data_IF_677189437312
#
_entry.id   IF_677189437312
#
_cell.length_a   1.000
_cell.length_b   1.000
_cell.length_c   1.000
_cell.angle_alpha   90.00
_cell.angle_beta   90.00
_cell.angle_gamma   90.00
#
_symmetry.space_group_name_H-M   'P 1'
#
loop_
_entity.id
_entity.type
_entity.pdbx_description
1 polymer ?
#
# COMPACT_ATOMS: atom_id res chain seq x y z
N UNK A 1 7.62 -12.20 -7.29
CA UNK A 1 6.26 -11.27 -6.78
C UNK A 1 6.53 -11.55 -5.14
N UNK A 2 6.83 -11.33 -4.23
CA UNK A 2 6.97 -11.98 -3.02
C UNK A 2 5.99 -11.51 -1.70
N UNK A 3 5.03 -12.55 -1.73
CA UNK A 3 3.28 -12.39 -1.20
C UNK A 3 3.79 -12.56 -0.13
N UNK A 4 2.94 -11.73 0.66
CA UNK A 4 3.16 -11.76 2.36
C UNK A 4 1.77 -11.65 2.73
N UNK A 5 1.78 -12.49 4.00
CA UNK A 5 0.08 -12.28 4.13
C UNK A 5 0.36 -11.16 5.12
N UNK A 6 -1.23 -10.28 4.94
CA UNK A 6 -1.62 -9.11 5.75
C UNK A 6 -2.98 -9.90 6.64
N UNK A 7 -2.84 -9.02 7.71
CA UNK A 7 -4.14 -9.61 8.95
C UNK A 7 -5.04 -8.34 8.45
N UNK A 8 -5.97 -8.47 8.60
CA UNK A 8 -7.90 -7.41 8.20
C UNK A 8 -8.53 -7.50 9.51
N UNK A 9 -8.67 -6.43 10.15
CA UNK A 9 -9.31 -7.10 11.66
C UNK A 9 -10.46 -6.85 12.07
N UNK A 10 -11.37 -6.58 12.14
CA UNK A 10 -13.06 -6.11 12.86
C UNK A 10 -12.59 -6.10 14.15
N UNK A 11 -12.81 -4.72 14.85
CA UNK A 11 -13.37 -4.79 16.31
C UNK A 11 -14.49 -4.56 16.65
N UNK A 12 -14.81 -4.73 17.19
CA UNK A 12 -16.48 -4.64 18.17
C UNK A 12 -16.48 -4.42 20.03
N UNK A 13 -17.51 -3.30 20.18
CA UNK A 13 -17.66 -3.12 21.47
C UNK A 13 -18.70 -3.49 22.11
N UNK A 14 -19.01 -3.97 23.07
CA UNK A 14 -20.78 -4.59 23.95
C UNK A 14 -21.37 -5.73 23.11
N UNK A 15 -21.36 -6.94 24.05
CA UNK A 15 -22.42 -7.88 24.00
C UNK A 15 -22.16 -8.70 22.85
N UNK A 16 -21.63 -9.75 23.62
CA UNK A 16 -21.44 -11.36 23.49
C UNK A 16 -20.88 -12.01 22.62
N UNK A 17 -19.85 -12.85 22.51
CA UNK A 17 -18.79 -13.71 21.61
C UNK A 17 -19.97 -14.57 20.90
N UNK A 18 -21.29 -14.62 21.35
CA UNK A 18 -22.74 -15.40 20.21
C UNK A 18 -22.36 -14.32 19.24
N UNK A 19 -22.39 -13.48 19.30
CA UNK A 19 -22.59 -12.28 18.19
C UNK A 19 -21.32 -12.41 17.26
N UNK A 20 -20.09 -12.08 17.77
CA UNK A 20 -18.76 -12.51 16.93
C UNK A 20 -18.43 -13.41 16.31
N UNK A 21 -19.19 -14.82 16.78
CA UNK A 21 -19.56 -16.13 16.03
C UNK A 21 -20.20 -16.05 15.02
N UNK A 22 -21.31 -15.71 15.08
CA UNK A 22 -22.00 -15.36 13.71
C UNK A 22 -21.71 -14.61 12.93
N UNK A 23 -21.47 -13.92 13.19
CA UNK A 23 -20.26 -12.94 11.88
C UNK A 23 -19.31 -13.79 11.60
N UNK A 24 -18.49 -14.73 12.24
CA UNK A 24 -17.10 -15.20 11.64
C UNK A 24 -17.45 -15.98 10.82
N UNK A 25 -19.20 -17.14 11.21
CA UNK A 25 -19.63 -17.89 10.13
C UNK A 25 -20.62 -17.42 9.04
N UNK A 26 -20.82 -15.84 9.05
CA UNK A 26 -21.27 -15.25 7.98
C UNK A 26 -20.11 -14.76 7.03
N UNK A 27 -19.08 -14.58 7.59
CA UNK A 27 -17.81 -13.98 7.08
C UNK A 27 -17.25 -15.31 6.16
N UNK A 28 -17.41 -16.21 6.79
CA UNK A 28 -16.72 -17.84 5.84
C UNK A 28 -17.85 -18.22 5.13
N UNK A 29 -18.90 -17.50 4.52
CA UNK A 29 -19.56 -17.77 3.59
C UNK A 29 -19.18 -17.72 2.11
N UNK A 30 -19.70 -18.46 1.07
CA UNK A 30 -18.90 -18.31 0.02
C UNK A 30 -19.72 -16.83 -0.54
N UNK A 31 -18.95 -16.39 -1.30
CA UNK A 31 -19.48 -14.73 -2.04
C UNK A 31 -19.23 -13.42 -0.84
N UNK A 32 -19.18 -13.89 0.46
CA UNK A 32 -19.08 -12.52 1.20
C UNK A 32 -18.10 -12.11 1.42
N UNK A 33 -17.98 -10.54 0.98
CA UNK A 33 -16.49 -10.21 1.04
C UNK A 33 -16.83 -9.34 2.33
N UNK A 34 -14.79 -9.79 2.35
CA UNK A 34 -15.06 -9.16 4.30
C UNK A 34 -14.49 -7.70 4.37
N UNK A 35 -14.32 -6.89 3.05
CA UNK A 35 -14.39 -5.35 3.13
C UNK A 35 -15.40 -5.02 3.39
N UNK A 36 -16.77 -5.56 2.72
CA UNK A 36 -18.33 -5.34 3.07
C UNK A 36 -18.24 -5.33 4.77
N UNK A 37 -18.12 -6.03 5.58
CA UNK A 37 -18.30 -6.98 6.72
C UNK A 37 -17.36 -5.53 7.32
N UNK A 38 -16.21 -5.48 7.21
CA UNK A 38 -15.78 -4.13 7.80
C UNK A 38 -16.25 -2.87 8.16
N UNK A 39 -16.98 -2.87 6.54
CA UNK A 39 -17.30 -0.65 6.31
C UNK A 39 -18.66 -1.38 7.58
N UNK A 40 -19.71 -2.07 7.17
CA UNK A 40 -20.72 -2.23 8.37
C UNK A 40 -20.84 -2.40 9.58
N UNK A 41 -19.90 -3.22 9.89
CA UNK A 41 -19.45 -3.61 11.43
C UNK A 41 -18.11 -3.42 12.24
N UNK A 42 -17.28 -3.05 11.75
CA UNK A 42 -15.97 -2.76 12.15
C UNK A 42 -15.78 -1.22 13.37
N UNK A 43 -15.44 -1.13 14.27
CA UNK A 43 -15.72 0.03 15.28
C UNK A 43 -13.78 0.74 14.92
N UNK A 44 -13.41 -0.09 13.93
CA UNK A 44 -12.01 0.73 13.81
C UNK A 44 -11.95 1.01 12.20
N UNK A 45 -12.22 2.21 12.27
CA UNK A 45 -12.04 2.56 10.46
C UNK A 45 -11.25 2.89 9.59
N UNK A 46 -10.11 2.76 10.47
CA UNK A 46 -8.76 2.63 9.87
C UNK A 46 -7.70 1.39 9.51
N UNK A 47 -8.31 0.70 9.30
CA UNK A 47 -8.10 -0.96 9.35
C UNK A 47 -7.00 -0.80 7.78
N UNK A 48 -6.62 -0.21 7.10
CA UNK A 48 -5.89 0.06 6.52
C UNK A 48 -4.07 0.16 6.87
N UNK A 49 -3.75 0.59 8.05
CA UNK A 49 -3.08 1.08 8.65
C UNK A 49 -2.18 -0.61 9.58
N UNK A 50 -2.81 -1.30 9.77
CA UNK A 50 -2.39 -2.73 10.21
C UNK A 50 -1.07 -3.14 9.67
N UNK A 51 0.14 -2.87 10.44
CA UNK A 51 1.24 -3.72 10.25
C UNK A 51 1.03 -4.74 9.63
N UNK A 52 2.29 -5.62 8.38
CA UNK A 52 2.64 -6.45 7.98
C UNK A 52 3.03 -7.39 9.47
N UNK A 53 1.50 -8.46 10.36
CA UNK A 53 2.30 -9.31 10.78
C UNK A 53 3.30 -10.10 11.15
N UNK A 54 4.30 -9.98 11.55
CA UNK A 54 5.69 -11.17 11.49
C UNK A 54 5.90 -12.05 12.77
N UNK A 55 5.56 -13.58 12.25
CA UNK A 55 6.09 -14.35 13.47
C UNK A 55 7.39 -14.12 14.14
N UNK A 56 8.40 -13.26 13.59
CA UNK A 56 9.26 -13.50 14.14
C UNK A 56 9.83 -11.43 15.03
N UNK A 57 8.88 -10.90 15.34
CA UNK A 57 8.11 -9.77 15.59
C UNK A 57 8.70 -10.26 17.17
N UNK A 58 9.91 -9.44 18.43
CA UNK A 58 9.67 -9.79 19.32
C UNK A 58 8.92 -9.55 20.50
N UNK A 59 7.72 -9.22 20.43
CA UNK A 59 6.93 -8.51 21.28
C UNK A 59 5.54 -8.47 20.80
N UNK A 60 5.04 -9.22 20.11
CA UNK A 60 4.38 -9.79 19.69
C UNK A 60 2.74 -9.97 20.79
N UNK A 61 1.87 -8.92 20.96
CA UNK A 61 1.13 -9.32 22.10
C UNK A 61 -0.02 -10.50 21.96
N UNK A 62 0.07 -11.55 23.10
CA UNK A 62 -0.60 -12.39 22.81
C UNK A 62 -2.21 -12.74 22.09
N UNK A 63 -3.03 -11.99 21.94
CA UNK A 63 -4.30 -12.04 20.95
C UNK A 63 -3.65 -11.71 19.69
N UNK A 64 -2.43 -11.90 18.93
CA UNK A 64 -2.14 -11.77 17.89
C UNK A 64 -1.76 -12.74 17.57
N UNK A 65 -1.41 -13.80 18.45
CA UNK A 65 -1.04 -14.90 18.36
C UNK A 65 -1.95 -16.17 17.01
N UNK A 66 -3.47 -16.11 17.32
CA UNK A 66 -4.38 -16.80 16.47
C UNK A 66 -4.15 -16.40 15.30
N UNK A 67 -3.77 -15.08 14.93
CA UNK A 67 -3.94 -14.49 13.91
C UNK A 67 -2.64 -14.81 12.70
N UNK A 68 -1.37 -15.63 13.22
CA UNK A 68 -0.44 -15.64 12.32
C UNK A 68 -0.91 -17.22 12.67
N UNK A 69 -1.42 -18.47 12.98
CA UNK A 69 -1.52 -19.43 12.73
C UNK A 69 -2.76 -19.77 11.57
N UNK A 70 -3.58 -18.89 10.87
CA UNK A 70 -3.86 -18.83 10.17
C UNK A 70 -3.39 -19.12 8.67
N UNK A 71 -4.29 -19.92 7.68
CA UNK A 71 -3.66 -19.92 6.25
C UNK A 71 -4.51 -18.80 5.57
N UNK A 72 -3.73 -18.52 3.98
CA UNK A 72 -4.33 -17.60 3.23
C UNK A 72 -5.80 -17.62 2.86
N UNK A 73 -6.66 -17.31 3.10
CA UNK A 73 -7.87 -16.87 2.65
C UNK A 73 -8.80 -16.99 4.47
N UNK A 74 -8.60 -17.38 5.49
CA UNK A 74 -8.70 -18.28 6.45
C UNK A 74 -9.28 -17.06 7.51
N UNK A 75 -10.38 -17.08 7.69
CA UNK A 75 -10.92 -16.27 8.74
C UNK A 75 -10.68 -16.90 10.33
N UNK A 76 -10.26 -16.10 11.64
CA UNK A 76 -10.10 -16.63 12.72
C UNK A 76 -11.70 -16.82 13.49
N UNK A 77 -11.68 -17.07 14.47
CA UNK A 77 -12.60 -17.48 15.86
C UNK A 77 -12.40 -15.81 16.25
N UNK A 78 -13.54 -15.31 16.68
CA UNK A 78 -13.36 -13.78 17.36
C UNK A 78 -12.43 -13.89 18.67
N UNK A 79 -11.50 -13.40 18.50
CA UNK A 79 -10.34 -12.94 19.62
C UNK A 79 -10.49 -11.87 20.48
N UNK A 80 -10.36 -12.48 21.39
CA UNK A 80 -10.26 -11.18 22.66
C UNK A 80 -9.11 -10.74 22.80
N UNK A 81 -9.28 -9.56 22.83
CA UNK A 81 -8.19 -8.31 22.95
C UNK A 81 -8.40 -7.40 23.70
N UNK A 82 -7.36 -6.10 24.51
CA UNK A 82 -7.72 -5.27 25.47
C UNK A 82 -8.66 -4.55 24.50
N UNK A 83 -8.76 -4.23 23.73
CA UNK A 83 -9.81 -3.10 22.68
C UNK A 83 -11.62 -3.90 22.61
N UNK A 84 -11.46 -4.74 22.72
CA UNK A 84 -12.98 -6.39 22.88
C UNK A 84 -12.38 -7.33 21.50
N UNK A 85 -12.99 -7.71 20.53
CA UNK A 85 -13.06 -8.63 20.11
C UNK A 85 -12.70 -8.28 18.44
N UNK A 86 -11.85 -8.89 18.22
CA UNK A 86 -10.71 -8.81 17.17
C UNK A 86 -11.61 -10.25 16.05
N UNK A 87 -11.70 -10.14 14.88
CA UNK A 87 -11.84 -10.99 13.84
C UNK A 87 -10.40 -10.57 12.38
N UNK A 88 -9.93 -11.80 12.75
CA UNK A 88 -9.13 -11.72 11.79
C UNK A 88 -8.82 -12.55 10.28
N UNK A 89 -8.59 -11.87 9.04
CA UNK A 89 -8.25 -12.96 8.25
C UNK A 89 -7.49 -12.64 7.56
N UNK A 90 -6.51 -13.78 7.13
CA UNK A 90 -5.44 -13.54 6.41
C UNK A 90 -5.29 -13.57 4.93
N UNK A 91 -5.18 -12.14 4.59
CA UNK A 91 -4.87 -11.53 3.17
C UNK A 91 -3.94 -12.51 2.49
N UNK A 92 -3.56 -12.89 1.07
CA UNK A 92 -2.32 -12.42 0.19
C UNK A 92 -2.35 -10.85 -0.44
N UNK A 93 -0.99 -10.29 0.51
CA UNK A 93 -1.24 -9.52 -0.26
C UNK A 93 0.26 -9.27 -1.51
N UNK A 94 0.10 -8.85 -2.34
CA UNK A 94 1.23 -8.12 -3.23
C UNK A 94 2.26 -7.30 -2.37
N UNK A 95 3.10 -7.51 -2.46
CA UNK A 95 4.27 -6.13 -2.25
C UNK A 95 5.31 -5.60 -3.27
N UNK A 96 5.44 -4.72 -3.58
CA UNK A 96 6.16 -3.79 -4.51
C UNK A 96 7.58 -3.45 -4.14
N UNK A 97 8.60 -3.40 -4.42
CA UNK A 97 9.44 -2.41 -4.31
C UNK A 97 9.35 -1.44 -5.69
N UNK A 98 9.60 -0.24 -5.49
CA UNK A 98 9.84 0.89 -6.24
C UNK A 98 10.15 2.34 -6.42
N UNK A 99 11.15 2.74 -7.61
CA UNK A 99 11.79 4.41 -7.35
C UNK A 99 10.83 5.16 -7.83
N UNK A 100 10.76 6.08 -7.74
CA UNK A 100 10.14 7.42 -8.47
C UNK A 100 11.08 8.52 -8.81
N UNK A 101 10.66 9.14 -9.70
CA UNK A 101 11.36 10.64 -10.55
C UNK A 101 9.93 11.72 -10.14
N UNK A 102 9.34 12.53 -9.28
CA UNK A 102 9.05 13.43 -8.86
C UNK A 102 8.97 14.74 -9.55
N UNK A 103 8.04 15.19 -10.72
CA UNK A 103 8.34 16.38 -10.86
C UNK A 103 7.15 17.31 -10.82
N UNK A 104 7.36 18.05 -10.06
CA UNK A 104 6.19 19.02 -9.23
C UNK A 104 6.15 20.31 -10.45
N UNK A 105 5.01 21.02 -10.19
CA UNK A 105 4.43 22.05 -11.01
C UNK A 105 3.53 23.07 -9.58
N UNK A 106 3.38 24.26 -10.06
CA UNK A 106 2.78 25.37 -9.69
C UNK A 106 1.23 25.27 -9.47
N UNK A 107 1.00 24.83 -8.20
CA UNK A 107 -0.25 24.84 -7.54
C UNK A 107 -0.41 22.71 -7.84
N UNK A 108 0.32 21.92 -7.34
CA UNK A 108 0.36 20.81 -7.43
C UNK A 108 0.26 20.81 -5.42
N UNK A 109 0.34 19.76 -4.82
CA UNK A 109 0.60 19.52 -3.19
C UNK A 109 1.72 19.15 -2.98
N UNK A 110 1.69 20.01 -2.29
CA UNK A 110 3.78 20.04 -1.72
C UNK A 110 4.40 20.72 -2.58
N UNK A 111 4.18 21.41 -3.84
CA UNK A 111 5.41 22.08 -4.66
C UNK A 111 6.11 23.06 -3.97
N UNK A 112 7.74 22.72 -3.92
CA UNK A 112 8.68 23.86 -3.90
C UNK A 112 9.06 24.51 -4.95
N UNK A 113 8.58 24.26 -6.24
CA UNK A 113 8.89 24.60 -7.68
C UNK A 113 7.87 25.78 -8.45
N UNK A 114 8.19 26.60 -8.41
CA UNK A 114 7.56 27.67 -9.51
C UNK A 114 7.01 27.44 -10.97
N UNK A 115 8.00 26.21 -11.45
CA UNK A 115 7.41 25.73 -12.90
C UNK A 115 6.44 25.48 -13.63
N UNK A 116 5.61 25.97 -14.59
CA UNK A 116 4.31 25.85 -14.95
C UNK A 116 3.92 23.92 -15.29
N UNK A 117 3.07 23.82 -15.25
CA UNK A 117 2.47 22.51 -15.47
C UNK A 117 3.22 21.68 -16.54
N UNK A 118 2.49 22.61 -18.02
CA UNK A 118 3.08 22.57 -18.96
C UNK A 118 4.50 22.18 -19.25
N UNK A 119 6.02 23.15 -18.53
CA UNK A 119 7.06 22.98 -18.42
C UNK A 119 7.29 21.63 -17.83
N UNK A 120 6.72 21.11 -16.30
CA UNK A 120 7.14 19.80 -15.58
C UNK A 120 6.24 18.66 -16.39
N UNK A 121 5.43 18.78 -17.63
CA UNK A 121 5.14 17.62 -18.50
C UNK A 121 6.14 17.91 -19.40
N UNK A 122 6.83 18.72 -19.91
CA UNK A 122 7.87 18.21 -20.95
C UNK A 122 9.08 17.94 -20.16
N UNK A 123 9.19 18.00 -19.28
CA UNK A 123 10.87 17.86 -18.45
C UNK A 123 10.44 16.26 -17.76
N UNK A 124 9.22 15.78 -17.58
CA UNK A 124 8.92 14.46 -17.19
C UNK A 124 9.26 13.29 -18.54
N UNK A 125 8.54 13.78 -19.55
CA UNK A 125 8.55 13.56 -20.80
C UNK A 125 10.20 13.17 -21.81
N UNK A 126 11.07 13.96 -21.33
CA UNK A 126 12.22 14.52 -21.66
C UNK A 126 13.17 12.89 -20.43
N UNK A 127 12.81 13.66 -19.47
CA UNK A 127 13.32 12.54 -18.25
C UNK A 127 13.08 10.96 -18.97
N UNK A 128 11.80 10.43 -19.28
CA UNK A 128 11.29 9.39 -19.83
C UNK A 128 11.93 9.00 -21.02
N UNK A 129 12.04 9.60 -21.89
CA UNK A 129 13.02 9.45 -23.19
C UNK A 129 14.57 9.54 -22.66
N UNK A 130 15.39 9.88 -21.87
CA UNK A 130 16.65 9.20 -21.56
C UNK A 130 16.76 8.32 -21.05
N UNK A 131 15.18 7.90 -19.97
CA UNK A 131 15.16 6.35 -19.49
C UNK A 131 15.29 5.53 -20.59
N UNK A 132 14.72 5.55 -21.62
CA UNK A 132 14.29 4.73 -22.95
C UNK A 132 16.00 4.77 -23.57
N UNK A 133 16.46 5.62 -23.55
CA UNK A 133 18.30 5.58 -24.01
C UNK A 133 19.21 5.04 -23.36
N UNK A 134 18.45 4.35 -21.95
CA UNK A 134 19.58 3.52 -20.95
C UNK A 134 20.00 4.46 -20.30
N UNK A 135 19.98 5.66 -19.70
CA UNK A 135 20.22 6.44 -18.67
C UNK A 135 19.56 5.63 -17.88
N UNK A 136 21.24 6.14 -16.39
CA UNK A 136 20.41 5.27 -15.24
C UNK A 136 19.56 5.87 -14.54
N UNK A 137 18.26 5.25 -13.77
CA UNK A 137 16.83 5.45 -13.11
C UNK A 137 17.51 6.40 -11.86
N UNK A 138 18.21 6.36 -11.12
CA UNK A 138 18.96 6.59 -9.74
C UNK A 138 19.42 7.59 -10.06
N UNK A 139 20.31 8.02 -11.01
CA UNK A 139 21.03 9.08 -11.29
C UNK A 139 19.83 10.10 -11.70
N UNK A 140 19.19 9.90 -12.96
CA UNK A 140 18.34 10.89 -13.28
C UNK A 140 17.19 11.56 -12.48
N UNK A 141 16.99 10.18 -10.76
CA UNK A 141 16.35 10.50 -9.72
C UNK A 141 16.95 11.76 -9.08
N UNK A 142 18.12 11.57 -8.54
CA UNK A 142 18.96 12.64 -7.83
C UNK A 142 19.27 13.61 -8.57
N UNK A 143 19.26 14.16 -9.93
CA UNK A 143 19.37 15.37 -11.09
C UNK A 143 17.73 16.24 -10.60
N UNK A 144 17.02 15.14 -10.86
CA UNK A 144 15.48 16.19 -11.15
C UNK A 144 14.63 15.97 -10.52
N UNK A 145 14.30 14.72 -9.42
CA UNK A 145 13.08 14.28 -8.45
C UNK A 145 12.97 16.01 -7.41
N UNK A 146 11.78 16.09 -7.45
CA UNK A 146 11.87 17.26 -6.33
C UNK A 146 11.16 16.68 -5.01
N UNK A 147 10.74 15.31 -4.77
CA UNK A 147 10.47 14.58 -4.22
C UNK A 147 11.60 14.36 -3.01
N UNK A 148 11.34 13.71 -1.89
CA UNK A 148 12.27 13.66 -0.66
C UNK A 148 13.03 12.20 -0.87
N UNK A 149 12.98 11.54 -1.52
CA UNK A 149 13.24 10.36 -1.91
C UNK A 149 14.03 10.65 -3.73
N UNK A 150 14.25 11.74 -3.98
CA UNK A 150 15.47 12.35 -4.92
C UNK A 150 16.84 11.67 -4.50
N UNK A 151 17.55 12.59 -3.18
CA UNK A 151 18.63 12.47 -3.07
C UNK A 151 19.08 10.58 -2.86
N UNK A 152 18.01 10.07 -2.80
CA UNK A 152 18.24 8.73 -2.30
C UNK A 152 17.82 7.74 -3.78
N UNK A 153 18.24 8.38 -5.19
CA UNK A 153 17.63 7.67 -6.53
C UNK A 153 16.14 7.40 -6.47
N UNK A 154 15.38 8.13 -5.64
CA UNK A 154 14.10 8.21 -5.69
C UNK A 154 13.38 7.00 -5.01
N UNK A 155 14.36 6.06 -4.13
CA UNK A 155 14.04 5.24 -3.92
C UNK A 155 12.59 5.18 -2.70
N UNK A 156 11.67 4.33 -3.03
CA UNK A 156 10.36 4.26 -1.84
C UNK A 156 10.39 3.22 -1.14
N UNK A 157 11.25 2.12 -1.30
CA UNK A 157 11.26 1.10 -0.15
C UNK A 157 10.14 -0.29 -0.66
N UNK A 158 9.68 -0.69 0.70
CA UNK A 158 8.54 -1.75 0.33
C UNK A 158 7.13 -1.04 0.26
N UNK A 159 6.40 -1.65 -0.28
CA UNK A 159 4.41 -1.08 -0.07
C UNK A 159 3.74 -2.02 -0.51
N UNK A 160 2.76 -2.35 -0.19
CA UNK A 160 1.63 -2.59 -0.99
C UNK A 160 0.56 -1.69 -1.77
N UNK A 161 -0.53 -2.39 -1.99
CA UNK A 161 -1.61 -1.44 -2.85
C UNK A 161 -2.12 -0.66 -1.18
N UNK A 162 -2.78 0.33 -1.34
CA UNK A 162 -3.88 1.27 -0.90
C UNK A 162 -2.53 2.31 0.05
N UNK A 163 -1.17 2.19 -0.39
CA UNK A 163 -0.53 2.91 0.71
C UNK A 163 0.05 4.02 -0.37
N UNK A 164 0.06 4.34 -1.76
CA UNK A 164 0.05 5.26 -2.29
C UNK A 164 -1.15 5.84 -2.71
N UNK A 165 -0.76 6.74 -3.62
CA UNK A 165 -2.76 7.83 -4.26
C UNK A 165 -2.63 6.48 -5.08
N UNK A 166 -4.31 6.57 -5.40
CA UNK A 166 -4.81 5.82 -6.84
C UNK A 166 -3.94 5.51 -7.67
N UNK A 167 -3.66 6.49 -8.81
CA UNK A 167 -3.07 6.74 -10.22
C UNK A 167 -1.22 5.87 -9.79
N UNK A 168 -0.71 6.23 -8.92
CA UNK A 168 0.34 5.85 -8.61
C UNK A 168 0.50 4.11 -8.31
N UNK A 169 -0.53 3.56 -7.71
CA UNK A 169 -0.62 2.25 -7.14
C UNK A 169 -1.14 1.74 -8.46
N UNK A 170 -2.14 2.00 -9.20
CA UNK A 170 -2.68 1.88 -10.34
C UNK A 170 -1.26 1.59 -11.50
N UNK A 171 -0.24 2.06 -11.71
CA UNK A 171 0.50 2.28 -12.59
C UNK A 171 1.70 1.36 -12.00
N UNK A 172 2.08 1.51 -10.57
CA UNK A 172 3.36 0.55 -10.34
C UNK A 172 2.94 -1.30 -10.37
N UNK A 173 1.93 -1.24 -10.09
CA UNK A 173 1.26 -2.66 -9.96
C UNK A 173 0.78 -3.19 -11.12
N UNK A 174 0.96 -2.52 -11.96
CA UNK A 174 1.02 -2.59 -13.99
C UNK A 174 2.08 -2.92 -14.22
N UNK A 175 3.18 -2.66 -13.74
CA UNK A 175 4.55 -3.01 -13.94
C UNK A 175 5.22 -4.12 -13.79
N UNK A 176 5.98 -4.65 -14.89
CA UNK A 176 6.75 -5.47 -14.32
C UNK A 176 7.97 -5.44 -13.83
N UNK A 177 8.71 -6.38 -12.81
CA UNK A 177 10.14 -6.12 -12.53
C UNK A 177 11.34 -5.93 -13.55
N UNK A 178 11.88 -5.15 -13.24
CA UNK A 178 12.69 -3.90 -13.66
C UNK A 178 11.76 -2.89 -14.70
N UNK A 179 10.52 -2.70 -14.98
CA UNK A 179 9.46 -1.84 -15.72
C UNK A 179 9.86 -0.35 -15.33
N UNK A 180 9.64 0.33 -16.53
CA UNK A 180 9.53 1.97 -15.83
C UNK A 180 8.23 2.80 -16.97
N UNK A 181 7.87 2.95 -16.12
CA UNK A 181 6.07 3.35 -16.42
C UNK A 181 6.49 4.68 -17.21
N UNK A 182 5.11 5.23 -18.09
CA UNK A 182 4.84 6.32 -18.45
C UNK A 182 5.21 7.49 -17.88
N UNK A 183 4.48 8.50 -18.14
CA UNK A 183 4.66 10.25 -17.00
C UNK A 183 2.96 9.43 -16.65
N UNK A 184 2.84 9.58 -15.15
CA UNK A 184 2.07 9.30 -14.12
C UNK A 184 1.58 10.52 -13.52
N UNK A 185 0.52 11.17 -13.73
CA UNK A 185 -0.29 12.27 -13.70
C UNK A 185 -0.50 12.05 -12.20
N UNK A 186 -0.56 12.57 -10.86
CA UNK A 186 -0.96 13.03 -9.95
C UNK A 186 -1.42 13.95 -8.83
N UNK A 187 -1.98 14.34 -7.72
CA UNK A 187 -1.67 15.47 -7.16
C UNK A 187 -0.63 16.21 -6.25
N UNK A 188 0.11 15.32 -6.70
CA UNK A 188 1.57 15.92 -6.58
C UNK A 188 2.45 15.91 -7.54
N UNK A 189 1.73 16.16 -8.69
CA UNK A 189 2.24 16.39 -10.14
C UNK A 189 3.03 14.73 -11.19
N UNK A 190 3.54 14.99 -11.71
CA UNK A 190 4.26 13.91 -12.83
C UNK A 190 5.41 13.13 -12.16
N UNK A 191 5.10 11.56 -12.42
CA UNK A 191 5.68 10.71 -11.60
C UNK A 191 6.31 9.83 -13.13
N UNK A 192 7.33 9.43 -12.90
CA UNK A 192 8.16 8.42 -13.42
C UNK A 192 8.47 7.20 -12.87
N UNK A 193 8.04 6.19 -12.84
CA UNK A 193 8.32 4.84 -11.89
C UNK A 193 8.42 4.15 -12.54
N UNK A 194 9.84 3.32 -11.48
CA UNK A 194 10.28 2.42 -11.79
C UNK A 194 9.98 1.28 -10.86
N UNK A 195 9.18 -0.35 -11.34
CA UNK A 195 9.43 -1.47 -10.25
C UNK A 195 9.98 -2.27 -10.31
N UNK A 196 10.93 -2.11 -9.09
CA UNK A 196 12.24 -3.08 -8.80
C UNK A 196 11.71 -4.63 -8.51
N UNK A 197 10.74 -4.96 -7.70
CA UNK A 197 10.27 -5.98 -7.46
C UNK A 197 9.04 -6.25 -7.76
#
# INVERSE_FOLDING_TARGET
>A
MQKQAKLVLICWWLLIKVRGQKLTDYARRKGIKFSDLINQFTDLPQQSKLPLLSAKQPSLPDFLKPALKLGVGQISEPVDSPFGYLIFRRVLVELVTASHILITYEGALRATKKRDRKEARILAEQILKDLKRGKDFAELAREHSDGPSGPKGGDLGRFTRGQMVPEFDQAVFNLKPGEVSGVVKTQFGYHIIKRIK
#
